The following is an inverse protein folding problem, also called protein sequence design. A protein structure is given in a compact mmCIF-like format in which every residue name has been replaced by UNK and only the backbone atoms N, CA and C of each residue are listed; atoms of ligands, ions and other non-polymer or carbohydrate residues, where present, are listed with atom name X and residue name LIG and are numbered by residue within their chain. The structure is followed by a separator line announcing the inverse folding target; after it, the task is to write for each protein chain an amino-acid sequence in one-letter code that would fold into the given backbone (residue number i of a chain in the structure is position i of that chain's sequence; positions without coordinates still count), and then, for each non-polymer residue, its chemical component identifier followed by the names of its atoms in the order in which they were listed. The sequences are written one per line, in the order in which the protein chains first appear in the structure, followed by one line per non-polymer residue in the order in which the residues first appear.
data_IF_024365725334
#
_entry.id   IF_024365725334
#
_cell.length_a   1.000
_cell.length_b   1.000
_cell.length_c   1.000
_cell.angle_alpha   90.00
_cell.angle_beta   90.00
_cell.angle_gamma   90.00
#
_symmetry.space_group_name_H-M   'P 1'
#
loop_
_entity.id
_entity.type
_entity.pdbx_description
1 polymer ?
#
# COMPACT_ATOMS: atom_id res chain seq x y z
N UNK A 1 5.09 43.11 42.27
CA UNK A 1 6.35 42.56 41.33
C UNK A 1 5.99 41.53 40.80
N UNK A 2 5.24 41.24 39.64
CA UNK A 2 5.03 40.24 39.11
C UNK A 2 5.77 39.66 37.85
N UNK A 3 6.30 38.57 38.75
CA UNK A 3 6.91 37.50 37.64
C UNK A 3 5.99 36.61 37.16
N UNK A 4 5.71 36.87 36.08
CA UNK A 4 4.79 36.55 35.07
C UNK A 4 5.55 35.31 34.53
N UNK A 5 5.53 33.74 34.96
CA UNK A 5 6.20 32.52 34.43
C UNK A 5 5.53 32.49 32.96
N UNK A 6 6.38 33.26 31.95
CA UNK A 6 5.85 32.92 30.46
C UNK A 6 6.41 31.38 30.19
N UNK A 7 5.31 30.36 29.98
CA UNK A 7 5.46 29.06 29.58
C UNK A 7 5.49 29.66 28.32
N UNK A 8 6.43 28.62 27.95
CA UNK A 8 6.69 28.46 26.25
C UNK A 8 5.84 27.48 26.29
N UNK A 9 4.95 26.99 25.40
CA UNK A 9 5.02 25.62 25.34
C UNK A 9 5.87 24.65 23.58
N UNK A 10 6.11 24.11 24.47
CA UNK A 10 7.61 23.68 23.41
C UNK A 10 6.47 22.65 22.48
N UNK A 11 6.34 22.88 21.09
CA UNK A 11 6.43 22.70 20.25
C UNK A 11 6.60 21.06 20.12
N UNK A 12 5.79 19.99 20.32
CA UNK A 12 6.28 18.77 20.17
C UNK A 12 5.11 18.15 18.62
N UNK A 13 5.26 18.74 17.88
CA UNK A 13 3.76 18.52 16.75
C UNK A 13 4.87 18.11 15.10
N UNK A 14 5.83 17.60 15.58
CA UNK A 14 7.06 17.13 14.36
C UNK A 14 6.37 15.84 14.53
N UNK A 15 6.43 14.85 15.49
CA UNK A 15 6.53 13.27 15.76
C UNK A 15 5.48 12.35 15.87
N UNK A 16 3.77 13.63 15.68
CA UNK A 16 2.56 12.58 15.59
C UNK A 16 2.60 11.97 13.87
N UNK A 17 2.85 13.00 13.04
CA UNK A 17 2.51 12.73 11.98
C UNK A 17 3.58 11.61 10.79
N UNK A 18 4.39 11.89 11.15
CA UNK A 18 5.66 10.35 11.39
C UNK A 18 5.35 9.11 11.52
N UNK A 19 4.33 9.23 13.08
CA UNK A 19 4.58 7.95 13.29
C UNK A 19 3.02 7.74 12.85
N UNK A 20 2.56 8.54 12.16
CA UNK A 20 0.89 8.07 12.05
C UNK A 20 1.06 7.39 10.55
N UNK A 21 2.14 8.03 9.96
CA UNK A 21 2.36 6.69 7.95
C UNK A 21 2.82 6.67 8.56
N UNK A 22 3.87 6.09 9.55
CA UNK A 22 4.61 4.55 9.58
C UNK A 22 3.60 3.53 10.11
N UNK A 23 2.45 4.01 11.10
CA UNK A 23 1.59 2.85 11.60
C UNK A 23 0.45 2.81 10.46
N UNK A 24 0.30 3.23 9.60
CA UNK A 24 -0.40 3.15 8.58
C UNK A 24 0.15 2.08 7.56
N UNK A 25 1.42 2.57 6.95
CA UNK A 25 2.39 2.02 6.18
C UNK A 25 2.51 -0.07 6.73
N UNK A 26 2.61 -0.01 8.30
CA UNK A 26 2.39 -1.20 8.55
C UNK A 26 0.83 -1.96 8.76
N UNK A 27 0.15 -1.19 9.14
CA UNK A 27 -1.32 -1.86 8.59
C UNK A 27 -1.36 -2.60 7.52
N UNK A 28 -0.92 -1.76 6.45
CA UNK A 28 -0.95 -1.37 4.62
C UNK A 28 -0.15 -2.99 4.32
N UNK A 29 0.88 -3.44 4.78
CA UNK A 29 1.72 -4.52 4.61
C UNK A 29 1.35 -5.37 5.28
N UNK A 30 0.86 -6.02 6.43
CA UNK A 30 -0.18 -6.72 7.48
C UNK A 30 -1.42 -7.12 6.37
N UNK A 31 -1.93 -6.59 5.78
CA UNK A 31 -3.27 -6.35 5.26
C UNK A 31 -2.65 -7.18 3.96
N UNK A 32 -1.69 -6.81 3.39
CA UNK A 32 -1.40 -7.43 2.20
C UNK A 32 -0.98 -9.04 2.03
N UNK A 33 -0.12 -9.22 3.45
CA UNK A 33 0.46 -10.58 3.74
C UNK A 33 -0.61 -11.70 4.62
N UNK A 34 -2.15 -10.79 4.72
CA UNK A 34 -2.76 -11.48 5.16
C UNK A 34 -4.34 -11.79 4.61
N UNK A 35 -3.73 -12.28 3.80
CA UNK A 35 -5.42 -12.41 2.04
C UNK A 35 -5.61 -14.02 2.28
N UNK A 36 -6.81 -14.16 2.23
CA UNK A 36 -7.30 -15.15 1.94
C UNK A 36 -6.88 -16.20 0.99
N UNK A 37 -6.26 -16.05 0.13
CA UNK A 37 -5.62 -17.51 -0.55
C UNK A 37 -3.86 -16.84 -1.11
N UNK A 38 -2.93 -17.77 -1.01
CA UNK A 38 -1.55 -18.16 -0.98
C UNK A 38 -0.82 -17.28 -1.92
N UNK A 39 -1.95 -17.25 -2.99
CA UNK A 39 -0.99 -16.07 -4.44
C UNK A 39 -1.46 -15.42 -4.68
N UNK A 40 -2.14 -14.91 -3.97
CA UNK A 40 -2.74 -13.34 -3.60
C UNK A 40 -1.41 -12.58 -2.20
N UNK A 41 -1.52 -13.37 -1.32
CA UNK A 41 -0.08 -13.21 -0.15
C UNK A 41 1.23 -13.08 -1.06
N UNK A 42 2.28 -13.82 -2.07
CA UNK A 42 2.86 -13.63 -2.65
C UNK A 42 2.75 -12.79 -3.87
N UNK A 43 1.69 -12.16 -4.23
CA UNK A 43 2.06 -11.35 -5.19
C UNK A 43 1.69 -9.79 -4.24
N UNK A 44 0.83 -9.87 -3.33
CA UNK A 44 0.83 -8.59 -2.85
C UNK A 44 1.54 -8.28 -1.64
N UNK A 45 1.99 -9.23 -0.88
CA UNK A 45 3.12 -9.25 0.10
C UNK A 45 4.58 -8.77 -0.28
N UNK A 46 5.27 -8.91 -1.45
CA UNK A 46 6.41 -8.69 -1.46
C UNK A 46 6.52 -7.28 -2.38
N UNK A 47 5.04 -6.72 -2.98
CA UNK A 47 4.84 -5.57 -3.43
C UNK A 47 4.26 -4.57 -2.48
N UNK A 48 3.95 -4.66 -1.44
CA UNK A 48 3.73 -4.10 -0.55
C UNK A 48 5.14 -3.42 0.24
N UNK A 49 5.76 -4.42 0.30
CA UNK A 49 6.70 -4.66 0.73
C UNK A 49 8.18 -3.40 0.56
N UNK A 50 7.57 -2.79 -0.66
CA UNK A 50 9.12 -2.31 -1.60
C UNK A 50 8.50 -1.74 -2.25
N UNK A 51 7.03 -1.43 -2.35
CA UNK A 51 6.12 -0.38 -3.38
C UNK A 51 5.66 0.64 -2.26
N UNK A 52 4.88 0.65 -1.70
CA UNK A 52 4.17 1.23 -0.97
C UNK A 52 4.98 2.56 0.17
N UNK A 53 5.79 2.31 0.19
CA UNK A 53 7.21 3.45 1.22
C UNK A 53 7.71 4.55 0.24
N UNK A 54 7.45 4.19 -1.09
CA UNK A 54 7.35 5.26 -2.32
C UNK A 54 6.18 6.32 -2.66
N UNK A 55 4.81 5.27 -2.30
CA UNK A 55 3.71 5.48 -2.95
C UNK A 55 3.54 7.22 -2.27
N UNK A 56 2.66 7.82 -3.07
CA UNK A 56 1.97 8.91 -2.68
C UNK A 56 1.00 8.57 -1.80
N UNK A 57 0.33 9.86 -0.37
CA UNK A 57 -0.57 9.03 0.09
C UNK A 57 -1.72 9.04 -0.66
N UNK A 58 -2.46 9.72 -2.09
CA UNK A 58 -3.38 9.15 -2.38
C UNK A 58 -3.05 7.95 -3.43
N UNK A 59 -2.21 7.58 -3.44
CA UNK A 59 -1.92 5.94 -4.06
C UNK A 59 -1.69 5.35 -2.92
N UNK A 60 -1.92 4.95 -1.82
CA UNK A 60 -1.68 4.56 -0.58
C UNK A 60 -3.15 4.75 0.14
N UNK A 61 -3.86 5.48 -0.13
CA UNK A 61 -5.69 5.83 -0.70
C UNK A 61 -6.28 4.76 -1.14
N UNK A 62 -6.13 5.11 -2.12
CA UNK A 62 -6.30 3.57 -3.72
C UNK A 62 -6.10 2.03 -3.39
N UNK A 63 -4.69 1.97 -2.87
CA UNK A 63 -4.80 0.89 -2.07
C UNK A 63 -5.57 0.17 -1.24
N UNK A 64 -5.46 1.25 -0.02
CA UNK A 64 -6.49 0.87 1.39
C UNK A 64 -7.76 0.96 0.38
N UNK A 65 -8.35 0.92 -0.05
CA UNK A 65 -9.54 0.54 -1.14
C UNK A 65 -9.51 -0.75 -1.86
N UNK A 66 -8.43 -1.16 -2.71
CA UNK A 66 -7.94 -2.25 -3.15
C UNK A 66 -7.99 -3.34 -2.33
N UNK A 67 -7.41 -3.12 -1.18
CA UNK A 67 -7.53 -3.86 -0.06
C UNK A 67 -8.75 -4.34 0.38
N UNK A 68 -9.54 -3.31 0.53
CA UNK A 68 -11.06 -4.06 0.98
C UNK A 68 -11.82 -4.86 -0.05
N UNK A 69 -11.32 -5.08 -1.47
CA UNK A 69 -11.68 -6.03 -2.38
C UNK A 69 -11.83 -7.52 -2.14
N UNK A 70 -12.41 -8.00 -2.62
CA UNK A 70 -12.46 -9.91 -2.22
C UNK A 70 -11.10 -10.53 -3.22
N UNK A 71 -10.17 -11.17 -2.25
CA UNK A 71 -9.07 -12.18 -3.44
C UNK A 71 -9.93 -12.63 -4.42
N UNK A 72 -11.02 -13.31 -4.27
CA UNK A 72 -11.77 -13.97 -5.77
C UNK A 72 -11.64 -13.07 -6.87
N UNK A 73 -11.81 -11.74 -6.71
CA UNK A 73 -12.36 -10.74 -7.77
C UNK A 73 -10.95 -10.40 -8.19
N UNK A 74 -9.74 -9.97 -7.22
CA UNK A 74 -8.04 -9.23 -7.51
C UNK A 74 -7.10 -10.00 -8.08
N UNK A 75 -7.29 -11.24 -7.67
CA UNK A 75 -6.41 -12.22 -8.11
C UNK A 75 -6.73 -12.34 -10.06
N UNK A 76 -8.16 -12.72 -10.68
CA UNK A 76 -8.07 -12.33 -11.76
C UNK A 76 -7.82 -10.93 -12.27
N UNK A 77 -8.08 -9.77 -12.05
CA UNK A 77 -7.81 -8.83 -12.26
C UNK A 77 -6.50 -7.98 -12.47
N UNK A 78 -5.24 -9.08 -11.99
CA UNK A 78 -4.10 -8.80 -11.08
C UNK A 78 -3.22 -9.79 -12.30
N UNK A 79 -3.85 -11.05 -12.71
CA UNK A 79 -3.33 -11.90 -13.44
C UNK A 79 -3.55 -12.25 -15.17
N UNK A 80 -5.03 -11.32 -15.30
CA UNK A 80 -5.09 -10.82 -16.57
C UNK A 80 -4.16 -9.72 -17.33
N UNK A 81 -3.65 -8.74 -16.68
CA UNK A 81 -2.60 -8.16 -16.63
C UNK A 81 -1.86 -8.77 -17.59
N UNK A 82 -1.45 -9.73 -16.87
CA UNK A 82 -0.20 -10.91 -17.75
C UNK A 82 -0.50 -11.42 -18.70
N UNK A 83 -1.42 -10.57 -19.40
CA UNK A 83 -1.90 -11.44 -20.60
C UNK A 83 -2.62 -9.94 -21.35
N UNK A 84 -2.19 -8.84 -20.73
CA UNK A 84 -2.61 -7.74 -22.02
C UNK A 84 -3.93 -7.27 -21.52
N UNK A 85 -4.95 -8.06 -20.61
CA UNK A 85 -6.53 -7.45 -20.24
C UNK A 85 -6.54 -6.86 -18.55
N UNK A 86 -7.44 -5.75 -19.11
CA UNK A 86 -7.45 -5.03 -17.52
C UNK A 86 -8.65 -4.84 -17.03
N UNK A 87 -9.36 -6.12 -16.66
CA UNK A 87 -10.71 -6.21 -16.03
C UNK A 87 -10.61 -5.89 -14.78
N UNK A 88 -11.92 -5.01 -14.41
CA UNK A 88 -11.70 -4.54 -13.01
C UNK A 88 -12.30 -2.89 -12.87
N UNK A 89 -12.22 -2.50 -12.10
CA UNK A 89 -12.76 -1.06 -11.58
C UNK A 89 -11.60 -0.03 -12.51
N UNK A 90 -11.85 0.81 -12.90
CA UNK A 90 -11.01 1.91 -14.09
C UNK A 90 -10.10 2.49 -13.08
N UNK A 91 -10.61 2.98 -11.64
CA UNK A 91 -9.84 3.61 -10.40
C UNK A 91 -8.74 3.18 -10.28
N UNK A 92 -8.76 1.41 -10.30
CA UNK A 92 -7.63 0.98 -9.82
C UNK A 92 -6.56 0.49 -10.84
N UNK A 93 -6.87 0.80 -12.09
CA UNK A 93 -6.12 0.12 -13.17
C UNK A 93 -5.03 0.68 -13.14
N UNK A 94 -4.18 1.89 -13.14
CA UNK A 94 -2.91 2.11 -12.76
C UNK A 94 -1.91 1.31 -11.91
N UNK A 95 -3.03 1.32 -11.14
CA UNK A 95 -2.48 0.26 -9.54
C UNK A 95 -1.94 -0.71 -9.80
N UNK A 96 -3.14 -1.91 -10.28
CA UNK A 96 -3.32 -2.74 -10.95
C UNK A 96 -2.01 -3.19 -11.58
N UNK A 97 -2.06 -2.49 -12.71
CA UNK A 97 -0.98 -2.48 -13.70
C UNK A 97 0.50 -2.41 -12.95
N UNK A 98 0.86 -1.71 -11.94
CA UNK A 98 1.87 -1.20 -11.46
C UNK A 98 2.30 -2.45 -10.28
N UNK A 99 1.05 -3.45 -10.07
CA UNK A 99 0.90 -4.62 -8.90
C UNK A 99 1.88 -5.99 -10.13
N UNK A 100 0.95 -5.89 -11.10
CA UNK A 100 1.05 -7.08 -12.50
C UNK A 100 2.70 -6.62 -12.76
N UNK A 101 3.45 -5.71 -13.18
CA UNK A 101 4.64 -5.02 -13.91
C UNK A 101 5.43 -5.73 -12.39
N UNK A 102 5.61 -5.04 -11.32
CA UNK A 102 6.56 -6.09 -10.11
C UNK A 102 6.46 -7.07 -10.39
N UNK A 103 5.33 -8.15 -10.06
CA UNK A 103 4.92 -9.43 -9.93
C UNK A 103 5.58 -10.02 -11.21
N UNK A 104 5.70 -9.80 -12.22
CA UNK A 104 6.26 -9.89 -13.60
C UNK A 104 7.77 -9.90 -13.28
N UNK A 105 8.04 -8.80 -13.05
CA UNK A 105 9.45 -8.49 -12.81
C UNK A 105 10.35 -9.12 -11.69
N UNK A 106 9.60 -9.65 -10.83
CA UNK A 106 10.13 -10.24 -9.80
C UNK A 106 10.07 -11.72 -9.85
N UNK A 107 9.27 -12.61 -10.93
CA UNK A 107 8.89 -13.98 -11.10
C UNK A 107 9.97 -14.28 -12.47
N UNK A 108 10.10 -12.95 -13.30
CA UNK A 108 11.45 -13.18 -14.13
C UNK A 108 12.52 -12.98 -13.58
N UNK A 109 13.27 -12.37 -12.97
CA UNK A 109 14.49 -12.59 -12.01
C UNK A 109 14.83 -13.69 -11.07
N UNK A 110 14.09 -14.71 -11.02
CA UNK A 110 14.30 -15.81 -10.69
C UNK A 110 14.31 -17.07 -11.18
N UNK A 111 14.42 -16.84 -12.35
CA UNK A 111 14.84 -17.82 -13.52
C UNK A 111 16.13 -17.56 -14.27
#
# INVERSE_FOLDING_TARGET
MTLDHMRLPGNRQAGGKMEEHEERLRKLRMRSWRRGIKEMDLILGPFSDSEIEAMSPADLDLYEVLLNENDQDLYPWITARFSGNHPGPEQFSALLDRVADFARDRLAKKN
#
